data_IF_181668111272
#
_entry.id   IF_181668111272
#
_cell.length_a   1.000
_cell.length_b   1.000
_cell.length_c   1.000
_cell.angle_alpha   90.00
_cell.angle_beta   90.00
_cell.angle_gamma   90.00
#
_symmetry.space_group_name_H-M   'P 1'
#
loop_
_entity.id
_entity.type
_entity.pdbx_description
1 polymer ?
#
# COMPACT_ATOMS: atom_id res chain seq x y z
N UNK A 1 13.58 -7.94 -0.20
CA UNK A 1 11.75 -7.58 -0.15
C UNK A 1 11.20 -8.62 -1.55
N UNK A 2 10.21 -9.57 -1.19
CA UNK A 2 9.42 -10.61 -2.13
C UNK A 2 8.40 -9.25 -3.32
N UNK A 3 8.02 -8.65 -3.03
CA UNK A 3 7.35 -8.12 -3.61
C UNK A 3 7.11 -6.37 -3.85
N UNK A 4 8.67 -6.29 -4.01
CA UNK A 4 9.09 -4.63 -4.09
C UNK A 4 8.49 -4.58 -5.60
N UNK A 5 8.51 -5.00 -6.62
CA UNK A 5 7.82 -5.04 -7.90
C UNK A 5 6.87 -4.27 -7.79
N UNK A 6 5.66 -5.53 -6.74
CA UNK A 6 4.30 -5.27 -7.08
C UNK A 6 3.85 -4.14 -6.21
N UNK A 7 4.76 -3.73 -5.30
CA UNK A 7 5.05 -1.98 -4.57
C UNK A 7 4.35 -1.07 -5.58
N UNK A 8 5.55 -0.68 -6.29
CA UNK A 8 5.61 -0.08 -7.37
C UNK A 8 4.74 -0.04 -8.34
N UNK A 9 4.34 -1.54 -9.12
CA UNK A 9 2.85 -1.29 -9.93
C UNK A 9 1.50 -0.75 -9.27
N UNK A 10 1.42 -0.39 -8.14
CA UNK A 10 0.31 -0.67 -7.13
C UNK A 10 0.84 1.39 -6.97
N UNK A 11 1.30 1.80 -7.04
CA UNK A 11 1.76 3.40 -6.71
C UNK A 11 2.32 3.73 -5.04
N UNK A 12 3.17 2.88 -4.48
CA UNK A 12 3.76 2.37 -3.36
C UNK A 12 5.28 3.43 -3.04
N UNK A 13 5.14 4.60 -4.61
CA UNK A 13 6.42 5.52 -4.00
C UNK A 13 5.67 6.95 -4.04
N UNK A 14 6.03 7.76 -3.56
CA UNK A 14 5.76 8.88 -3.14
C UNK A 14 5.93 9.86 -4.90
N UNK A 15 7.07 9.35 -5.65
CA UNK A 15 6.63 10.13 -6.91
C UNK A 15 6.01 9.11 -8.20
N UNK A 16 4.88 8.23 -7.57
CA UNK A 16 4.61 7.50 -9.07
C UNK A 16 3.19 7.29 -8.66
N UNK A 17 2.17 7.10 -9.19
CA UNK A 17 0.51 6.83 -8.98
C UNK A 17 0.48 5.08 -9.55
N UNK A 18 -0.29 4.62 -8.84
CA UNK A 18 -1.03 3.29 -9.41
C UNK A 18 -0.75 2.68 -10.89
N UNK A 19 -0.83 1.70 -11.39
CA UNK A 19 0.03 0.89 -12.68
C UNK A 19 1.05 1.89 -13.28
N UNK A 20 2.51 2.38 -12.49
CA UNK A 20 3.34 2.53 -13.63
C UNK A 20 2.88 4.35 -14.00
N UNK A 21 2.07 5.18 -13.32
CA UNK A 21 1.81 6.26 -14.13
C UNK A 21 2.14 7.25 -13.52
N UNK A 22 3.00 8.13 -14.01
CA UNK A 22 3.64 9.47 -13.83
C UNK A 22 2.55 10.29 -13.16
N UNK A 23 3.15 11.28 -11.69
CA UNK A 23 2.59 11.93 -10.87
C UNK A 23 2.85 13.41 -11.86
N UNK A 24 4.18 13.68 -12.68
CA UNK A 24 4.18 15.10 -12.78
C UNK A 24 3.55 15.31 -14.32
N UNK A 25 2.75 13.96 -14.96
CA UNK A 25 2.11 13.83 -15.94
C UNK A 25 0.21 14.22 -15.39
N UNK A 26 -0.17 15.31 -16.31
CA UNK A 26 -1.76 15.74 -15.98
C UNK A 26 -2.31 14.84 -16.52
N UNK A 27 -2.23 13.72 -17.77
CA UNK A 27 -3.15 13.14 -18.22
C UNK A 27 -3.26 11.75 -17.07
N UNK A 28 -2.24 11.53 -16.49
CA UNK A 28 -2.23 10.48 -16.06
C UNK A 28 -2.72 10.52 -14.67
N UNK A 29 -2.41 11.96 -14.14
CA UNK A 29 -3.55 12.16 -12.64
C UNK A 29 -4.64 12.16 -13.19
N UNK A 30 -5.11 12.56 -13.61
CA UNK A 30 -6.79 12.74 -14.49
C UNK A 30 -7.38 11.28 -14.80
N UNK A 31 -6.45 10.20 -15.30
CA UNK A 31 -6.94 9.09 -15.37
C UNK A 31 -7.33 8.32 -14.61
N UNK A 32 -6.69 8.27 -13.32
CA UNK A 32 -6.44 7.87 -12.69
C UNK A 32 -7.20 8.11 -11.31
N UNK A 33 -8.02 9.60 -11.36
CA UNK A 33 -9.12 10.66 -10.85
C UNK A 33 -10.47 10.09 -11.16
N UNK A 34 -10.57 10.18 -12.89
CA UNK A 34 -11.32 9.79 -13.78
C UNK A 34 -11.67 8.37 -13.62
N UNK A 35 -10.80 7.21 -13.11
CA UNK A 35 -10.89 5.91 -12.46
C UNK A 35 -11.98 5.69 -11.26
N UNK A 36 -11.07 6.40 -10.15
CA UNK A 36 -11.57 6.17 -8.92
C UNK A 36 -12.85 6.97 -8.74
N UNK A 37 -13.20 7.83 -9.44
CA UNK A 37 -14.27 8.96 -8.99
C UNK A 37 -13.44 9.66 -8.14
N UNK A 38 -12.49 9.95 -7.86
CA UNK A 38 -12.04 10.49 -6.41
C UNK A 38 -12.45 12.30 -6.65
N UNK A 39 -12.64 12.68 -5.88
CA UNK A 39 -12.96 14.58 -6.07
C UNK A 39 -11.46 15.10 -6.01
N UNK A 40 -10.80 14.45 -5.57
CA UNK A 40 -9.39 14.82 -5.78
C UNK A 40 -7.95 13.82 -6.29
N UNK A 41 -6.87 14.60 -6.81
CA UNK A 41 -5.89 13.57 -6.41
C UNK A 41 -4.56 14.30 -6.40
N UNK A 42 -3.80 14.13 -5.82
CA UNK A 42 -2.44 14.38 -5.73
C UNK A 42 -1.68 15.41 -6.95
N UNK A 43 -1.11 16.43 -6.99
CA UNK A 43 -1.27 17.22 -7.97
C UNK A 43 0.48 17.04 -8.11
N UNK A 44 1.16 16.87 -7.13
CA UNK A 44 2.93 16.49 -6.94
C UNK A 44 3.66 15.23 -6.28
N UNK A 45 5.01 15.20 -6.47
CA UNK A 45 5.31 13.87 -5.69
C UNK A 45 5.36 14.44 -4.02
N UNK A 46 4.66 13.07 -3.08
CA UNK A 46 5.32 13.49 -1.74
C UNK A 46 6.63 13.54 -1.44
N UNK A 47 6.89 13.73 0.27
CA UNK A 47 8.20 13.21 0.29
C UNK A 47 8.85 11.56 0.93
N UNK A 48 9.95 11.61 -0.22
CA UNK A 48 10.90 10.57 0.33
C UNK A 48 11.04 10.03 1.47
N UNK A 49 11.26 8.95 1.78
CA UNK A 49 11.46 8.52 3.57
C UNK A 49 12.28 9.63 4.26
N UNK A 50 13.47 9.84 4.28
CA UNK A 50 14.70 10.53 4.59
C UNK A 50 13.92 12.25 4.76
N UNK A 51 13.42 12.88 3.92
CA UNK A 51 12.85 13.94 3.35
C UNK A 51 11.65 14.06 4.76
N UNK A 52 10.94 12.51 4.62
CA UNK A 52 9.31 12.59 5.74
C UNK A 52 9.98 12.92 6.92
N UNK A 53 11.08 11.86 7.70
CA UNK A 53 10.97 11.99 8.80
C UNK A 53 11.97 13.63 9.19
N UNK A 54 12.87 14.31 8.24
CA UNK A 54 12.65 15.35 8.62
C UNK A 54 12.28 16.46 8.82
N UNK A 55 10.68 16.29 7.89
CA UNK A 55 9.39 17.17 7.55
C UNK A 55 8.80 16.99 9.62
N UNK A 56 8.41 15.86 9.64
CA UNK A 56 8.00 15.27 11.39
C UNK A 56 8.52 16.22 12.09
N UNK A 57 9.90 15.88 12.57
CA UNK A 57 11.25 17.16 12.93
C UNK A 57 10.74 18.19 13.00
N UNK A 58 10.27 18.76 11.70
CA UNK A 58 9.84 20.12 11.90
C UNK A 58 8.47 20.46 12.00
N UNK A 59 7.15 19.43 12.61
CA UNK A 59 6.33 20.06 13.22
C UNK A 59 5.23 20.09 11.77
N UNK A 60 6.02 19.74 10.75
CA UNK A 60 5.20 19.95 9.40
C UNK A 60 4.14 19.06 8.96
N UNK A 61 5.00 17.74 9.54
CA UNK A 61 4.02 16.41 8.70
C UNK A 61 3.77 15.85 10.59
N UNK A 62 2.56 16.05 10.99
CA UNK A 62 1.57 15.55 12.10
C UNK A 62 1.33 13.97 12.61
N UNK A 63 0.99 13.71 11.56
CA UNK A 63 0.82 12.20 11.45
C UNK A 63 1.30 11.08 10.29
N UNK A 64 2.20 9.84 10.91
CA UNK A 64 2.91 9.12 9.75
C UNK A 64 1.93 7.51 10.53
N UNK A 65 2.05 6.71 9.71
CA UNK A 65 1.54 5.23 9.55
C UNK A 65 2.71 4.69 9.26
N UNK A 66 2.99 4.09 9.70
CA UNK A 66 4.01 2.99 9.34
C UNK A 66 3.33 1.37 9.13
N UNK A 67 3.47 1.09 7.90
CA UNK A 67 3.08 -0.25 7.78
C UNK A 67 4.25 -1.69 7.89
N UNK A 68 4.22 -2.39 8.20
CA UNK A 68 5.09 -3.85 8.50
C UNK A 68 6.53 -3.48 7.65
N UNK A 69 7.21 -2.19 8.30
CA UNK A 69 8.38 -1.88 8.41
C UNK A 69 9.09 -1.28 9.56
N UNK A 70 10.08 -1.52 9.86
CA UNK A 70 10.94 -1.17 11.18
C UNK A 70 11.91 0.57 10.80
N UNK A 71 11.80 1.55 10.21
CA UNK A 71 12.42 2.82 9.48
C UNK A 71 13.35 2.86 11.35
N UNK A 72 13.08 2.94 12.26
CA UNK A 72 14.15 2.50 13.39
C UNK A 72 15.29 2.22 13.09
N UNK A 73 15.27 0.92 12.57
CA UNK A 73 16.70 -0.07 12.35
C UNK A 73 16.98 -0.04 10.79
N UNK A 74 15.65 -0.15 10.01
CA UNK A 74 16.41 -0.05 8.47
C UNK A 74 16.69 1.37 7.81
N UNK A 75 16.42 2.30 8.74
CA UNK A 75 16.23 4.03 8.12
C UNK A 75 18.31 4.51 7.77
N UNK A 76 18.57 4.68 7.48
CA UNK A 76 20.22 5.83 8.00
C UNK A 76 19.78 6.88 9.05
N UNK A 77 20.50 7.45 10.10
CA UNK A 77 20.52 8.23 11.20
C UNK A 77 19.21 7.43 11.88
N UNK A 78 19.36 6.58 12.69
CA UNK A 78 18.36 6.04 13.28
C UNK A 78 17.76 6.61 13.83
N UNK A 79 18.65 7.61 14.98
CA UNK A 79 18.61 8.56 16.04
C UNK A 79 17.75 9.49 15.98
N UNK A 80 18.10 10.01 14.39
CA UNK A 80 16.98 10.77 13.90
C UNK A 80 15.77 10.73 13.61
N UNK A 81 15.64 9.38 13.17
CA UNK A 81 13.89 8.62 12.82
C UNK A 81 13.56 8.66 14.08
N UNK A 82 14.28 8.22 15.25
CA UNK A 82 13.59 8.01 16.67
C UNK A 82 13.52 8.98 17.30
N UNK A 83 14.19 10.25 17.35
CA UNK A 83 13.90 11.92 17.70
C UNK A 83 12.29 12.48 16.51
N UNK A 84 12.55 11.78 15.62
CA UNK A 84 11.47 12.26 14.85
C UNK A 84 9.99 11.34 15.12
N UNK A 85 10.03 10.52 15.23
CA UNK A 85 8.56 9.38 15.81
C UNK A 85 8.23 10.39 16.95
N UNK A 86 8.82 10.57 18.11
CA UNK A 86 8.86 10.82 19.60
C UNK A 86 8.17 12.04 19.09
N UNK A 87 8.34 12.76 18.39
CA UNK A 87 8.19 13.88 18.66
C UNK A 87 6.75 14.25 17.26
N UNK A 88 6.43 13.58 17.11
CA UNK A 88 5.36 13.48 15.76
C UNK A 88 3.58 13.23 16.71
N UNK A 89 2.79 14.20 16.28
CA UNK A 89 1.79 14.33 17.09
C UNK A 89 0.59 13.16 16.98
N UNK A 90 0.90 11.71 16.12
CA UNK A 90 0.46 10.53 15.64
C UNK A 90 1.03 9.72 15.07
N UNK A 91 1.83 8.82 15.95
CA UNK A 91 2.33 7.45 14.95
C UNK A 91 1.71 6.42 14.96
N UNK A 92 0.70 5.76 14.14
CA UNK A 92 0.19 4.61 13.33
C UNK A 92 1.43 3.60 13.26
N UNK A 93 1.21 2.03 13.87
CA UNK A 93 2.13 1.10 13.32
C UNK A 93 1.36 -0.07 12.85
N UNK A 94 1.28 -0.36 12.04
CA UNK A 94 0.53 -1.70 11.54
C UNK A 94 1.67 -3.20 11.37
N UNK A 95 1.40 -3.95 12.19
CA UNK A 95 2.72 -4.89 11.92
C UNK A 95 2.18 -6.31 12.40
N UNK A 96 3.13 -7.72 12.16
CA UNK A 96 2.54 -8.86 12.77
C UNK A 96 3.48 -9.42 13.73
N UNK A 97 4.34 -8.73 14.16
CA UNK A 97 5.27 -8.45 15.37
C UNK A 97 4.57 -7.66 17.17
N UNK A 98 4.97 -8.46 17.83
CA UNK A 98 4.45 -7.86 19.23
C UNK A 98 5.40 -6.70 19.78
N UNK A 99 6.67 -6.54 19.24
CA UNK A 99 7.84 -5.62 19.39
C UNK A 99 8.75 -5.78 18.34
N UNK A 100 9.41 -4.41 17.84
CA UNK A 100 10.12 -3.77 17.18
C UNK A 100 10.59 -2.43 17.60
N UNK A 101 11.17 -1.91 17.26
CA UNK A 101 12.31 -0.61 17.64
C UNK A 101 11.25 0.38 17.12
N UNK A 102 10.77 0.29 16.00
CA UNK A 102 9.41 1.33 15.63
C UNK A 102 8.33 1.38 16.86
N UNK A 103 7.95 0.20 17.36
CA UNK A 103 6.79 0.05 17.55
C UNK A 103 6.80 0.72 18.73
N UNK A 104 7.78 1.13 19.30
CA UNK A 104 7.89 1.58 20.50
C UNK A 104 7.91 3.12 21.07
N UNK A 105 7.92 3.73 19.49
CA UNK A 105 6.91 5.07 19.39
C UNK A 105 5.22 5.03 18.79
N UNK A 106 4.75 3.87 18.73
CA UNK A 106 3.18 4.09 18.45
C UNK A 106 2.40 4.76 19.57
N UNK A 107 1.85 5.58 18.87
CA UNK A 107 0.54 6.14 19.66
C UNK A 107 -0.51 5.02 19.58
N UNK A 108 -0.29 4.26 18.42
CA UNK A 108 -1.51 3.10 17.90
C UNK A 108 -0.91 1.76 17.42
N UNK A 109 -1.07 0.93 17.89
CA UNK A 109 -0.67 -0.32 17.14
C UNK A 109 -1.48 -1.15 16.62
N UNK A 110 -1.84 -1.46 15.33
CA UNK A 110 -3.25 -2.10 14.53
C UNK A 110 -2.48 -3.93 14.34
N UNK A 111 -2.67 -4.56 15.06
CA UNK A 111 -2.24 -6.02 14.62
C UNK A 111 -2.24 -6.42 13.21
N UNK A 112 -1.42 -6.54 12.36
CA UNK A 112 -1.64 -7.06 11.05
C UNK A 112 -1.05 -8.33 10.87
N UNK A 113 -1.59 -9.09 9.76
CA UNK A 113 -1.68 -10.65 9.50
C UNK A 113 -0.19 -11.04 8.66
N UNK A 114 0.48 -11.50 9.57
CA UNK A 114 1.64 -12.18 9.11
C UNK A 114 1.55 -13.00 7.46
N UNK A 115 3.25 -13.24 7.01
CA UNK A 115 2.77 -14.01 6.00
C UNK A 115 2.17 -14.86 5.40
N UNK A 116 2.25 -16.01 6.44
CA UNK A 116 1.57 -17.27 6.66
C UNK A 116 -0.11 -17.22 6.17
N UNK A 117 -0.35 -15.97 6.94
CA UNK A 117 -1.81 -15.83 6.98
C UNK A 117 -2.54 -15.01 6.04
N UNK A 118 -1.84 -14.12 5.23
CA UNK A 118 -1.71 -12.76 4.05
C UNK A 118 -2.47 -13.53 2.77
N UNK A 119 -3.50 -13.16 2.19
CA UNK A 119 -3.90 -13.58 0.85
C UNK A 119 -4.09 -13.29 0.21
N UNK A 120 -3.24 -13.05 -1.42
CA UNK A 120 -2.89 -11.68 -2.24
C UNK A 120 -2.21 -12.48 -3.29
N UNK A 121 -1.56 -11.34 -4.14
CA UNK A 121 -0.65 -11.64 -5.21
C UNK A 121 0.69 -10.88 -5.01
N UNK A 122 1.66 -11.40 -5.39
CA UNK A 122 3.46 -10.78 -5.34
C UNK A 122 3.87 -10.66 -6.65
N UNK A 123 4.37 -9.82 -7.12
CA UNK A 123 4.97 -9.69 -8.02
C UNK A 123 6.69 -9.40 -7.80
N UNK A 124 7.35 -10.65 -8.40
CA UNK A 124 8.91 -10.79 -8.40
C UNK A 124 9.44 -10.13 -9.07
N UNK A 125 10.85 -10.16 -9.46
CA UNK A 125 12.03 -9.29 -9.35
C UNK A 125 11.87 -9.31 -11.64
N UNK A 126 11.39 -10.76 -11.47
CA UNK A 126 11.28 -10.63 -13.26
C UNK A 126 10.20 -10.43 -13.64
N UNK A 127 8.66 -9.37 -13.25
CA UNK A 127 7.59 -9.18 -13.14
C UNK A 127 6.67 -10.77 -13.18
N UNK A 128 7.06 -10.97 -12.42
CA UNK A 128 5.92 -12.87 -12.89
C UNK A 128 5.42 -11.95 -11.47
N UNK A 129 3.77 -11.97 -11.76
CA UNK A 129 2.94 -11.74 -10.72
C UNK A 129 2.43 -13.73 -9.98
N UNK A 130 2.70 -13.66 -8.53
CA UNK A 130 2.66 -15.19 -8.17
C UNK A 130 1.26 -14.94 -7.24
N UNK A 131 0.40 -16.26 -6.93
CA UNK A 131 -0.50 -15.96 -6.09
C UNK A 131 -0.19 -16.43 -4.89
N UNK A 132 -0.27 -15.50 -3.52
CA UNK A 132 0.04 -15.91 -2.20
C UNK A 132 -0.89 -16.48 -1.80
N UNK A 133 -1.40 -17.46 -0.95
CA UNK A 133 -2.27 -18.23 -0.37
C UNK A 133 -2.21 -18.58 1.22
N UNK A 134 -3.10 -18.06 1.72
CA UNK A 134 -3.02 -18.17 3.73
C UNK A 134 -3.40 -19.43 3.74
N UNK A 135 -2.18 -19.99 4.87
CA UNK A 135 -1.95 -21.50 4.98
C UNK A 135 -2.38 -21.52 6.37
N UNK A 136 -2.80 -20.17 7.16
CA UNK A 136 -3.40 -20.08 8.85
C UNK A 136 -4.39 -19.13 8.54
N UNK A 137 -5.71 -18.91 9.29
CA UNK A 137 -6.26 -17.94 10.02
C UNK A 137 -5.06 -16.69 10.76
N UNK A 138 -5.72 -15.21 10.22
CA UNK A 138 -4.75 -14.39 11.43
C UNK A 138 -4.92 -14.32 12.90
N UNK A 139 -4.08 -14.23 13.25
CA UNK A 139 -3.76 -14.57 14.53
C UNK A 139 -4.31 -13.74 15.70
N UNK A 140 -5.52 -14.35 16.58
CA UNK A 140 -6.18 -13.18 17.13
C UNK A 140 -7.19 -12.23 16.96
N UNK A 141 -6.54 -10.77 17.04
CA UNK A 141 -7.11 -9.93 16.36
C UNK A 141 -6.44 -9.56 15.49
N UNK A 142 -5.66 -9.76 14.77
CA UNK A 142 -4.92 -9.62 13.87
C UNK A 142 -5.68 -9.44 12.41
N UNK A 143 -5.30 -8.56 11.59
CA UNK A 143 -6.20 -8.39 10.39
C UNK A 143 -5.28 -7.76 9.36
N UNK A 144 -5.78 -8.34 8.27
CA UNK A 144 -5.17 -8.51 6.55
C UNK A 144 -4.81 -6.52 6.72
N UNK A 145 -4.04 -5.94 6.46
CA UNK A 145 -3.86 -4.73 6.19
C UNK A 145 -4.56 -3.85 5.25
N UNK A 146 -5.24 -4.61 4.04
CA UNK A 146 -6.06 -3.88 3.36
C UNK A 146 -7.31 -3.74 3.94
N UNK A 147 -7.99 -4.14 4.98
CA UNK A 147 -8.82 -4.54 5.72
C UNK A 147 -8.92 -3.38 6.55
N UNK A 148 -7.81 -3.07 7.19
CA UNK A 148 -7.47 -2.37 8.39
C UNK A 148 -7.65 -0.67 7.29
N UNK A 149 -6.82 -0.45 6.45
CA UNK A 149 -6.72 0.51 5.49
C UNK A 149 -8.52 1.09 5.19
N UNK A 150 -9.23 0.03 5.11
CA UNK A 150 -10.85 0.07 4.55
C UNK A 150 -11.42 0.78 5.46
N UNK A 151 -11.26 -0.04 6.72
CA UNK A 151 -12.26 0.46 8.03
C UNK A 151 -11.41 1.67 8.17
N UNK A 152 -10.50 1.97 7.72
CA UNK A 152 -10.20 3.66 8.67
C UNK A 152 -10.66 4.47 7.40
N UNK A 153 -10.59 4.70 5.84
CA UNK A 153 -11.08 4.92 4.98
C UNK A 153 -12.54 4.89 5.30
N UNK A 154 -13.17 4.46 5.37
CA UNK A 154 -14.86 4.32 6.24
C UNK A 154 -15.40 5.22 7.43
N UNK A 155 -14.04 5.17 8.12
CA UNK A 155 -14.40 5.75 9.44
C UNK A 155 -14.29 6.81 9.38
N UNK A 156 -13.17 7.94 8.46
CA UNK A 156 -13.53 9.33 8.07
C UNK A 156 -14.09 9.71 6.83
N UNK A 157 -14.97 8.89 6.79
CA UNK A 157 -15.85 9.24 5.59
C UNK A 157 -15.71 9.02 4.00
N UNK A 158 -14.81 8.00 3.48
CA UNK A 158 -14.71 7.92 2.37
C UNK A 158 -15.57 6.40 2.16
N UNK A 159 -15.84 6.76 0.73
CA UNK A 159 -16.90 5.45 -0.18
C UNK A 159 -16.04 4.74 -0.60
N UNK A 160 -15.71 3.65 -1.63
CA UNK A 160 -15.41 2.79 -2.37
C UNK A 160 -14.35 2.22 -1.37
N UNK A 161 -14.43 1.50 -0.67
CA UNK A 161 -13.52 0.74 0.00
C UNK A 161 -14.30 -0.43 0.83
N UNK A 162 -15.43 -1.17 0.19
CA UNK A 162 -16.34 -2.07 0.57
C UNK A 162 -16.05 -3.00 0.03
N UNK A 163 -14.61 -3.77 0.06
CA UNK A 163 -13.88 -5.02 -0.78
C UNK A 163 -14.37 -6.30 0.74
N UNK A 164 -14.55 -7.09 -0.40
CA UNK A 164 -14.54 -8.48 0.47
C UNK A 164 -13.53 -9.51 0.54
N UNK A 165 -12.80 -9.79 -0.61
CA UNK A 165 -11.75 -10.40 -0.44
C UNK A 165 -10.79 -9.57 -1.65
N UNK A 166 -9.45 -10.08 -1.19
CA UNK A 166 -8.54 -9.56 -2.11
C UNK A 166 -8.44 -9.59 -3.75
N UNK A 167 -9.42 -10.84 -4.27
CA UNK A 167 -9.28 -11.25 -5.15
C UNK A 167 -10.13 -9.22 -6.32
N UNK A 168 -11.04 -8.64 -5.34
CA UNK A 168 -11.58 -7.73 -5.50
C UNK A 168 -10.83 -6.45 -6.00
N UNK A 169 -9.79 -6.05 -4.86
CA UNK A 169 -8.92 -5.08 -5.07
C UNK A 169 -8.19 -5.80 -6.27
N UNK A 170 -7.88 -7.05 -6.52
CA UNK A 170 -6.89 -7.43 -7.80
C UNK A 170 -7.46 -7.25 -8.94
N UNK A 171 -8.90 -7.36 -8.96
CA UNK A 171 -9.41 -6.75 -10.38
C UNK A 171 -9.41 -5.35 -10.44
N UNK A 172 -9.77 -4.61 -9.52
CA UNK A 172 -9.53 -3.56 -9.50
C UNK A 172 -8.54 -2.93 -10.22
N UNK A 173 -7.28 -3.45 -9.63
CA UNK A 173 -5.98 -3.28 -10.02
C UNK A 173 -5.72 -3.45 -11.66
N UNK A 174 -6.26 -4.21 -12.24
CA UNK A 174 -6.29 -5.22 -13.11
C UNK A 174 -7.26 -4.33 -14.41
N UNK A 175 -8.62 -3.57 -13.88
CA UNK A 175 -9.62 -2.91 -14.44
C UNK A 175 -8.12 -1.26 -14.50
N UNK A 176 -7.76 -0.67 -13.71
CA UNK A 176 -7.03 0.31 -13.46
C UNK A 176 -5.94 0.32 -14.81
N UNK A 177 -5.26 -0.58 -14.57
CA UNK A 177 -3.65 -0.91 -15.49
C UNK A 177 -4.50 -0.64 -17.12
N UNK A 178 -5.92 -1.26 -17.55
CA UNK A 178 -6.41 -1.21 -18.66
C UNK A 178 -7.16 0.19 -19.33
N UNK A 179 -7.47 0.63 -17.92
CA UNK A 179 -8.20 1.98 -18.02
C UNK A 179 -7.74 3.15 -19.31
N UNK A 180 -8.51 3.31 -20.34
CA UNK A 180 -7.54 4.06 -21.55
C UNK A 180 -5.96 3.66 -21.66
N UNK A 181 -5.42 2.44 -21.55
CA UNK A 181 -4.51 2.46 -22.01
C UNK A 181 -4.09 2.70 -23.33
N UNK A 182 -4.97 1.84 -24.24
CA UNK A 182 -4.98 1.60 -25.43
C UNK A 182 -3.00 1.02 -26.34
N UNK A 183 -3.09 0.41 -25.61
CA UNK A 183 -1.08 0.03 -26.11
C UNK A 183 -0.06 1.13 -25.74
N UNK A 184 -0.36 2.26 -24.86
CA UNK A 184 0.22 3.69 -24.61
C UNK A 184 1.16 3.10 -23.36
N UNK A 185 1.19 2.41 -22.83
CA UNK A 185 1.71 1.62 -21.46
C UNK A 185 2.20 0.62 -20.84
N UNK A 186 3.24 0.33 -21.13
CA UNK A 186 4.08 -1.05 -21.19
C UNK A 186 2.83 -1.80 -19.90
N UNK A 187 2.54 -1.56 -18.71
CA UNK A 187 1.99 -1.97 -17.79
C UNK A 187 0.60 -2.08 -17.72
N UNK A 188 0.24 -3.25 -18.35
CA UNK A 188 -1.45 -3.85 -18.64
C UNK A 188 -1.25 -5.38 -18.26
N UNK A 189 -2.62 -5.40 -17.22
CA UNK A 189 -2.71 -6.63 -16.88
C UNK A 189 -4.32 -6.77 -17.94
N UNK A 190 -5.06 -5.85 -18.29
CA UNK A 190 -6.19 -6.43 -18.91
C UNK A 190 -6.33 -7.52 -19.28
N UNK A 191 -5.19 -8.18 -20.26
CA UNK A 191 -5.81 -9.53 -20.50
C UNK A 191 -6.13 -10.81 -19.76
N UNK A 192 -5.93 -10.27 -18.36
CA UNK A 192 -6.18 -11.14 -17.28
C UNK A 192 -7.95 -10.79 -17.08
N UNK A 193 -8.71 -10.00 -17.65
CA UNK A 193 -9.96 -10.06 -16.94
C UNK A 193 -10.51 -9.63 -16.08
N UNK A 194 -11.87 -9.82 -15.87
CA UNK A 194 -12.15 -10.10 -14.68
C UNK A 194 -12.31 -11.42 -14.03
N UNK A 195 -11.40 -11.57 -13.11
CA UNK A 195 -11.49 -13.05 -12.28
C UNK A 195 -12.91 -13.25 -11.35
N UNK A 196 -13.36 -14.68 -11.54
CA UNK A 196 -13.85 -15.03 -10.58
C UNK A 196 -13.42 -15.19 -9.45
N UNK A 197 -13.87 -15.54 -8.12
CA UNK A 197 -12.83 -15.60 -6.74
C UNK A 197 -12.42 -17.47 -6.64
N UNK A 198 -12.78 -18.24 -7.77
CA UNK A 198 -12.96 -19.04 -7.90
C UNK A 198 -11.16 -19.84 -8.77
N UNK A 199 -11.22 -18.04 -10.02
CA UNK A 199 -9.63 -17.86 -11.27
C UNK A 199 -8.54 -17.52 -10.20
N UNK A 200 -9.07 -16.72 -9.36
CA UNK A 200 -7.79 -15.93 -8.78
C UNK A 200 -7.36 -16.75 -7.45
N UNK A 201 -8.60 -17.69 -7.14
CA UNK A 201 -7.48 -18.53 -5.94
C UNK A 201 -6.78 -19.83 -6.87
N UNK A 202 -7.37 -20.42 -8.20
CA UNK A 202 -6.06 -20.88 -8.98
C UNK A 202 -5.53 -20.35 -10.00
N UNK A 203 -5.11 -18.73 -9.29
CA UNK A 203 -4.05 -18.18 -11.02
C UNK A 203 -2.84 -19.13 -10.29
N UNK A 204 -2.16 -19.05 -11.44
CA UNK A 204 -0.86 -19.77 -11.49
C UNK A 204 0.41 -18.59 -11.99
N UNK A 205 1.53 -18.67 -11.61
CA UNK A 205 1.97 -19.68 -10.42
C UNK A 205 1.42 -19.02 -8.97
#
# INVERSE_FOLDING_TARGET
QPNAMGGREVGGLANMLAAHMDIDNSDHRERVQRFWQSPTIAEKPGLKAVDLFQQIKQGKVKAVWVMATNPVVSMPDKDDVAEALQSCELVVVSDCVASNDTLAYADVCLPASGWSEKNGTVTNSERRISRQRGLLPPAGEARHDWQIICDVAKHIGYAGFDYQTSCEIFNEHIALSGFENQGRRDFDLSGLGHLSLSQYDNLTP
#
